data_IF_470209198532
#
_entry.id   IF_470209198532
#
_cell.length_a   1.000
_cell.length_b   1.000
_cell.length_c   1.000
_cell.angle_alpha   90.00
_cell.angle_beta   90.00
_cell.angle_gamma   90.00
#
_symmetry.space_group_name_H-M   'P 1'
#
loop_
_entity.id
_entity.type
_entity.pdbx_description
1 polymer ?
#
# COMPACT_ATOMS: atom_id res chain seq x y z
N UNK A 1 -6.36 -10.10 9.30
CA UNK A 1 -6.20 -10.59 8.04
C UNK A 1 -4.87 -11.39 8.15
N UNK A 2 -4.06 -11.86 9.13
CA UNK A 2 -2.57 -11.97 9.38
C UNK A 2 -2.90 -13.55 9.77
N UNK A 3 -3.45 -13.79 10.40
CA UNK A 3 -3.36 -15.45 10.58
C UNK A 3 -4.03 -16.10 9.27
N UNK A 4 -2.79 -16.94 8.88
CA UNK A 4 -2.65 -17.98 8.18
C UNK A 4 -2.84 -17.65 6.41
N UNK A 5 -2.21 -16.78 6.28
CA UNK A 5 -1.87 -16.38 4.75
C UNK A 5 -0.67 -16.85 4.24
N UNK A 6 -0.65 -17.74 3.02
CA UNK A 6 0.41 -18.63 2.91
C UNK A 6 1.11 -17.11 1.61
N UNK A 7 2.49 -17.01 2.81
CA UNK A 7 3.57 -16.24 2.24
C UNK A 7 4.27 -16.51 0.92
N UNK A 8 4.28 -17.21 0.42
CA UNK A 8 4.64 -17.73 -1.08
C UNK A 8 4.13 -18.05 -1.74
N UNK A 9 2.71 -17.99 -1.67
CA UNK A 9 1.79 -17.62 -2.64
C UNK A 9 1.24 -16.10 -3.02
N UNK A 10 1.71 -15.44 -1.67
CA UNK A 10 1.61 -13.97 -1.57
C UNK A 10 3.08 -13.13 -2.50
N UNK A 11 4.27 -13.82 -2.15
CA UNK A 11 5.35 -13.83 -3.36
C UNK A 11 5.11 -13.99 -4.55
N UNK A 12 4.68 -15.11 -4.87
CA UNK A 12 4.54 -15.51 -6.22
C UNK A 12 3.50 -14.33 -7.14
N UNK A 13 2.83 -13.71 -6.20
CA UNK A 13 1.48 -12.75 -7.00
C UNK A 13 2.09 -11.63 -7.03
N UNK A 14 2.82 -11.13 -6.18
CA UNK A 14 3.30 -9.96 -5.54
C UNK A 14 4.68 -9.29 -6.06
N UNK A 15 5.79 -9.93 -6.57
CA UNK A 15 7.32 -10.39 -6.79
C UNK A 15 7.55 -10.57 -8.08
N UNK A 16 8.58 -9.77 -8.60
CA UNK A 16 9.20 -10.43 -9.90
C UNK A 16 10.15 -11.61 -9.17
N UNK A 17 10.59 -12.23 -10.05
CA UNK A 17 11.32 -13.54 -10.20
C UNK A 17 12.60 -13.36 -9.27
N UNK A 18 13.14 -13.79 -7.61
CA UNK A 18 13.79 -13.67 -6.68
C UNK A 18 13.65 -12.31 -5.57
N UNK A 19 12.28 -11.64 -6.23
CA UNK A 19 12.14 -11.00 -5.18
C UNK A 19 11.13 -11.65 -3.95
N UNK A 20 10.77 -11.18 -2.52
CA UNK A 20 10.51 -11.78 -1.33
C UNK A 20 10.41 -10.57 -0.42
N UNK A 21 9.16 -11.36 1.01
CA UNK A 21 9.45 -10.74 1.91
C UNK A 21 10.47 -11.02 2.64
N UNK A 22 10.83 -9.35 3.14
CA UNK A 22 12.19 -9.45 4.01
C UNK A 22 11.81 -9.94 5.21
N UNK A 23 12.72 -11.04 5.99
CA UNK A 23 12.55 -11.46 7.17
C UNK A 23 13.84 -11.25 8.69
N UNK A 24 13.22 -10.57 9.73
CA UNK A 24 14.18 -10.36 10.48
C UNK A 24 15.09 -11.27 10.97
N UNK A 25 15.52 -11.38 12.23
CA UNK A 25 16.52 -12.04 12.75
C UNK A 25 16.03 -13.28 13.13
N UNK A 26 14.89 -13.15 13.53
CA UNK A 26 14.17 -14.84 14.01
C UNK A 26 13.15 -15.45 13.10
N UNK A 27 12.99 -14.85 11.63
CA UNK A 27 12.73 -15.90 10.74
C UNK A 27 11.50 -15.29 10.12
N UNK A 28 11.06 -14.03 11.18
CA UNK A 28 9.33 -13.43 10.81
C UNK A 28 9.40 -12.42 9.77
N UNK A 29 7.95 -12.63 8.69
CA UNK A 29 8.24 -11.67 7.81
C UNK A 29 7.76 -10.23 8.37
N UNK A 30 8.32 -9.49 7.27
CA UNK A 30 8.14 -7.71 8.27
C UNK A 30 7.35 -7.08 6.88
N UNK A 31 8.04 -6.88 5.72
CA UNK A 31 7.76 -5.96 4.93
C UNK A 31 8.09 -6.95 3.28
N UNK A 32 7.83 -6.16 2.40
CA UNK A 32 8.23 -6.18 0.80
C UNK A 32 9.12 -5.14 0.47
N UNK A 33 10.07 -5.31 0.01
CA UNK A 33 10.78 -3.80 -0.97
C UNK A 33 9.94 -3.69 -1.89
N UNK A 34 9.57 -2.38 -2.57
CA UNK A 34 8.65 -2.12 -3.77
C UNK A 34 9.68 -2.06 -4.82
N UNK A 35 11.22 -2.45 -4.69
CA UNK A 35 11.77 -2.85 -5.68
C UNK A 35 11.45 -4.60 -6.35
N UNK A 36 11.21 -5.11 -5.62
CA UNK A 36 10.85 -6.48 -6.25
C UNK A 36 9.47 -6.86 -6.36
N UNK A 37 8.94 -5.90 -6.15
CA UNK A 37 7.12 -5.75 -6.84
C UNK A 37 7.11 -5.65 -8.73
N UNK A 38 6.17 -6.63 -9.15
CA UNK A 38 5.62 -6.03 -10.29
C UNK A 38 5.43 -5.15 -10.55
N UNK A 39 5.59 -4.79 -11.87
CA UNK A 39 5.01 -3.23 -12.11
C UNK A 39 3.28 -3.47 -11.83
N UNK A 40 2.58 -4.54 -12.53
CA UNK A 40 1.07 -4.46 -11.89
C UNK A 40 1.16 -4.04 -10.45
N UNK A 41 1.79 -4.97 -9.55
CA UNK A 41 1.34 -4.94 -8.03
C UNK A 41 1.86 -3.41 -7.73
N UNK A 42 3.26 -2.99 -7.76
CA UNK A 42 3.30 -0.94 -7.94
C UNK A 42 2.26 -0.23 -8.19
N UNK A 43 1.44 -0.72 -9.11
CA UNK A 43 0.09 0.03 -9.75
C UNK A 43 -0.77 0.30 -8.97
N UNK A 44 -1.26 -0.79 -8.33
CA UNK A 44 -2.02 -0.96 -7.24
C UNK A 44 -1.39 -1.35 -6.11
N UNK A 45 -0.78 -0.69 -5.38
CA UNK A 45 0.28 -0.12 -4.46
C UNK A 45 0.02 1.39 -4.57
N UNK A 46 0.55 2.36 -5.71
CA UNK A 46 -0.42 3.93 -6.03
C UNK A 46 -1.50 3.83 -5.89
N UNK A 47 -2.33 3.39 -6.21
CA UNK A 47 -3.99 3.26 -6.57
C UNK A 47 -4.10 3.26 -4.57
N UNK A 48 -3.71 2.12 -4.23
CA UNK A 48 -4.10 2.27 -2.83
C UNK A 48 -3.54 3.10 -1.73
N UNK A 49 -2.19 3.65 -2.11
CA UNK A 49 -1.73 4.85 -1.38
C UNK A 49 -2.56 6.09 -1.40
N UNK A 50 -2.99 6.14 -2.43
CA UNK A 50 -3.82 7.34 -2.93
C UNK A 50 -5.20 7.34 -2.48
N UNK A 51 -5.71 6.09 -2.53
CA UNK A 51 -7.33 6.36 -2.30
C UNK A 51 -7.09 5.03 -1.10
N UNK A 52 -7.01 4.02 -0.76
CA UNK A 52 -7.58 3.16 0.56
C UNK A 52 -6.92 2.90 1.47
N UNK A 53 -5.48 3.28 1.50
CA UNK A 53 -4.43 3.15 2.70
C UNK A 53 -3.48 4.22 2.21
N UNK A 54 -3.48 5.15 3.13
CA UNK A 54 -2.58 6.21 2.57
C UNK A 54 -0.71 6.21 3.50
N UNK A 55 -0.29 6.56 2.80
CA UNK A 55 0.96 5.80 3.21
C UNK A 55 2.23 7.30 2.93
N UNK A 56 3.04 7.79 3.85
CA UNK A 56 4.30 8.28 3.42
C UNK A 56 5.16 7.61 3.72
N UNK A 57 5.73 6.31 3.41
CA UNK A 57 6.55 5.84 3.13
C UNK A 57 6.44 4.73 2.02
N UNK A 58 6.98 4.45 0.76
CA UNK A 58 7.02 4.46 -0.27
C UNK A 58 7.67 3.12 -0.60
N UNK A 59 8.88 3.00 0.05
CA UNK A 59 10.30 2.23 -0.03
C UNK A 59 9.75 0.54 -0.05
N UNK A 60 9.08 0.37 1.12
CA UNK A 60 8.84 -0.99 1.47
C UNK A 60 7.03 -0.85 2.01
N UNK A 61 6.41 -2.41 1.50
CA UNK A 61 5.33 -2.29 2.22
C UNK A 61 5.00 -3.33 2.83
N UNK A 62 4.06 -3.09 3.68
CA UNK A 62 4.23 -4.12 5.47
C UNK A 62 2.95 -5.26 4.78
N UNK A 63 3.00 -6.58 5.75
CA UNK A 63 2.08 -7.42 5.63
C UNK A 63 0.44 -7.34 5.32
N UNK A 64 -0.07 -6.38 5.78
CA UNK A 64 -1.09 -6.06 5.77
C UNK A 64 -1.65 -5.58 4.45
N UNK A 65 -0.70 -4.48 3.65
CA UNK A 65 -0.85 -4.09 2.70
C UNK A 65 -0.34 -4.92 1.27
N UNK A 66 0.57 -5.71 1.69
CA UNK A 66 0.96 -6.83 0.94
C UNK A 66 -0.47 -7.70 0.69
N UNK A 67 -1.30 -8.32 1.59
CA UNK A 67 -2.43 -8.95 1.28
C UNK A 67 -3.59 -8.23 0.82
N UNK A 68 -3.94 -6.45 0.95
CA UNK A 68 -4.45 -6.53 0.29
C UNK A 68 -4.38 -5.99 -1.18
N UNK A 69 -3.41 -5.88 -1.51
CA UNK A 69 -2.45 -6.01 -2.59
C UNK A 69 -2.99 -7.26 -3.47
N UNK A 70 -2.48 -8.68 -2.71
CA UNK A 70 -2.57 -9.99 -2.75
C UNK A 70 -4.10 -10.28 -3.30
N UNK A 71 -5.39 -9.93 -2.79
CA UNK A 71 -6.77 -10.22 -2.63
C UNK A 71 -6.96 -9.28 -3.69
N UNK A 72 -6.49 -8.08 -4.38
CA UNK A 72 -6.90 -7.60 -5.63
C UNK A 72 -6.25 -8.06 -6.91
N UNK A 73 -5.37 -8.57 -6.68
CA UNK A 73 -4.58 -9.29 -8.02
C UNK A 73 -5.48 -10.29 -8.35
N UNK A 74 -5.44 -11.58 -6.95
CA UNK A 74 -6.37 -12.47 -7.31
C UNK A 74 -7.65 -12.37 -7.45
N UNK A 75 -8.37 -11.01 -8.00
CA UNK A 75 -9.78 -10.52 -8.07
C UNK A 75 -10.83 -11.25 -6.86
N UNK A 76 -9.86 -11.48 -5.44
CA UNK A 76 -10.78 -11.49 -4.30
C UNK A 76 -11.58 -10.32 -3.84
N UNK A 77 -12.76 -11.00 -3.07
CA UNK A 77 -13.55 -9.81 -2.77
C UNK A 77 -13.41 -9.01 -1.22
N UNK A 78 -12.93 -7.39 -1.36
CA UNK A 78 -12.32 -6.81 -0.19
C UNK A 78 -13.73 -6.36 -0.11
N UNK A 79 -13.64 -6.00 1.55
CA UNK A 79 -14.55 -4.96 2.17
C UNK A 79 -13.67 -3.63 2.15
N UNK A 80 -14.04 -2.57 1.42
CA UNK A 80 -12.82 -1.18 1.31
C UNK A 80 -12.99 -0.37 2.74
N UNK A 81 -14.84 -0.19 2.70
CA UNK A 81 -15.23 0.19 3.72
C UNK A 81 -14.84 0.04 5.43
N UNK A 82 -14.47 -1.48 5.85
CA UNK A 82 -14.27 -1.91 6.66
C UNK A 82 -12.30 -1.40 6.78
N UNK A 83 -11.58 -1.81 5.38
CA UNK A 83 -10.11 -1.34 5.85
C UNK A 83 -9.97 -0.21 6.18
N UNK A 84 -10.86 1.40 5.17
CA UNK A 84 -10.50 2.35 5.89
C UNK A 84 -10.68 2.77 7.13
N UNK A 85 -12.22 1.81 7.49
CA UNK A 85 -13.01 2.23 9.22
C UNK A 85 -11.58 1.94 10.50
N UNK A 86 -10.98 0.79 9.97
CA UNK A 86 -9.70 0.58 10.84
C UNK A 86 -8.84 0.86 10.57
N UNK A 87 -8.34 1.55 9.64
CA UNK A 87 -7.36 2.64 9.51
C UNK A 87 -7.72 3.86 10.24
N UNK A 88 -8.48 4.43 9.84
CA UNK A 88 -9.05 5.71 10.95
C UNK A 88 -9.28 5.51 12.64
N UNK A 89 -9.89 3.83 12.78
CA UNK A 89 -9.56 3.89 14.03
C UNK A 89 -8.15 3.23 14.96
N UNK A 90 -7.59 2.72 13.88
CA UNK A 90 -5.81 2.88 14.19
C UNK A 90 -5.23 4.31 14.92
N UNK A 91 -5.70 5.10 13.95
CA UNK A 91 -4.92 6.11 13.63
C UNK A 91 -5.42 7.49 14.92
N UNK A 92 -7.07 7.06 15.16
CA UNK A 92 -7.67 7.91 16.33
C UNK A 92 -7.23 7.24 17.72
N UNK A 93 -6.71 6.00 18.19
CA UNK A 93 -6.62 5.41 19.03
C UNK A 93 -4.81 5.36 19.15
N UNK A 94 -3.88 6.13 18.36
CA UNK A 94 -2.85 5.99 18.48
C UNK A 94 -2.37 7.30 19.72
N UNK A 95 -1.94 7.40 20.15
CA UNK A 95 -1.54 8.19 21.65
C UNK A 95 -0.38 9.37 20.77
N UNK A 96 0.20 9.17 19.55
CA UNK A 96 1.07 10.25 18.77
C UNK A 96 0.10 11.10 18.56
N UNK A 97 -0.10 12.24 18.59
CA UNK A 97 -0.71 13.78 17.90
C UNK A 97 0.68 14.19 16.71
N UNK A 98 1.33 13.34 16.63
CA UNK A 98 2.42 13.84 15.56
C UNK A 98 1.76 12.56 13.93
N UNK A 99 1.54 11.55 14.29
CA UNK A 99 0.97 10.80 13.14
C UNK A 99 -0.45 11.66 12.35
N UNK A 100 -0.25 12.20 11.07
CA UNK A 100 -1.12 12.84 10.47
C UNK A 100 -2.49 11.53 10.28
N UNK A 101 -3.86 12.06 10.61
CA UNK A 101 -4.95 11.58 10.40
C UNK A 101 -4.64 10.63 9.44
N UNK A 102 -5.03 9.49 8.74
CA UNK A 102 -5.54 8.80 7.37
C UNK A 102 -6.80 9.29 6.76
N UNK A 103 -6.83 9.40 5.36
CA UNK A 103 -8.50 10.24 4.98
C UNK A 103 -8.71 11.73 5.65
N UNK A 104 -8.23 12.29 5.67
CA UNK A 104 -8.81 13.85 5.98
C UNK A 104 -9.89 14.13 5.33
N UNK A 105 -10.43 14.21 3.86
CA UNK A 105 -11.21 14.87 3.35
C UNK A 105 -12.55 13.37 3.80
N UNK A 106 -12.26 12.49 3.39
CA UNK A 106 -13.06 11.39 3.98
C UNK A 106 -13.68 11.73 5.19
N UNK A 107 -13.16 11.97 6.56
CA UNK A 107 -13.86 12.10 7.91
C UNK A 107 -14.40 13.24 7.85
N UNK A 108 -14.14 14.17 6.66
CA UNK A 108 -14.23 16.10 6.67
C UNK A 108 -15.61 15.61 6.40
N UNK A 109 -15.98 14.64 5.34
CA UNK A 109 -17.61 14.09 4.56
C UNK A 109 -18.21 13.68 5.34
N UNK A 110 -17.64 13.34 6.16
CA UNK A 110 -18.20 12.12 7.36
C UNK A 110 -18.78 12.72 8.38
N UNK A 111 -17.91 14.02 8.91
CA UNK A 111 -18.72 15.04 10.00
C UNK A 111 -19.63 15.75 9.11
N UNK A 112 -19.17 16.20 8.24
CA UNK A 112 -20.44 17.25 7.53
C UNK A 112 -22.30 16.06 7.35
N UNK A 113 -21.89 14.84 6.70
CA UNK A 113 -23.18 14.44 6.69
C UNK A 113 -23.38 14.01 8.23
N UNK A 114 -22.60 13.66 9.20
CA UNK A 114 -23.48 13.85 10.62
C UNK A 114 -23.84 15.38 11.33
N UNK A 115 -23.99 16.27 10.38
CA UNK A 115 -24.24 17.59 10.97
C UNK A 115 -23.17 18.72 11.66
N UNK A 116 -21.95 17.51 11.54
CA UNK A 116 -20.96 18.72 12.71
C UNK A 116 -20.70 19.60 11.49
N UNK A 117 -20.35 21.32 12.44
CA UNK A 117 -20.04 22.49 11.59
C UNK A 117 -18.95 22.64 11.17
N UNK A 118 -19.00 22.06 10.15
CA UNK A 118 -17.52 22.56 9.08
C UNK A 118 -17.02 23.76 8.42
N UNK A 119 -17.49 25.02 8.71
CA UNK A 119 -17.48 26.34 8.85
C UNK A 119 -16.31 26.66 8.70
N UNK A 120 -15.21 26.28 9.96
CA UNK A 120 -13.82 26.06 9.96
C UNK A 120 -13.21 25.74 10.95
N UNK A 121 -12.46 24.45 10.68
CA UNK A 121 -10.78 24.39 10.26
C UNK A 121 -9.94 24.42 8.84
N UNK A 122 -8.59 24.05 8.72
CA UNK A 122 -8.33 23.30 7.63
C UNK A 122 -8.86 22.26 6.88
N UNK A 123 -10.03 22.18 6.31
CA UNK A 123 -10.17 20.17 5.64
C UNK A 123 -9.81 20.66 4.78
N UNK A 124 -8.85 19.49 4.35
CA UNK A 124 -8.53 19.24 3.10
C UNK A 124 -9.68 18.83 2.17
N UNK A 125 -9.46 19.15 0.83
CA UNK A 125 -10.28 19.09 -0.18
C UNK A 125 -9.64 17.76 -0.75
N UNK A 126 -10.60 16.90 -1.36
CA UNK A 126 -10.50 15.81 -2.06
C UNK A 126 -9.48 15.49 -3.37
N UNK A 127 -8.73 14.69 -3.46
CA UNK A 127 -7.46 15.28 -4.26
C UNK A 127 -8.22 14.64 -5.45
N UNK A 128 -7.34 15.19 -6.58
CA UNK A 128 -7.72 15.53 -8.24
C UNK A 128 -7.50 13.92 -8.98
N UNK A 129 -8.63 13.23 -9.70
CA UNK A 129 -8.52 12.13 -9.85
C UNK A 129 -7.07 11.58 -10.00
N UNK A 130 -6.83 10.32 -10.15
CA UNK A 130 -5.65 9.44 -10.64
C UNK A 130 -5.75 9.21 -11.96
N UNK A 131 -4.69 9.82 -12.72
CA UNK A 131 -4.43 10.14 -14.26
C UNK A 131 -3.09 9.09 -14.70
N UNK A 132 -3.12 9.27 -15.43
CA UNK A 132 -1.70 8.08 -16.17
C UNK A 132 -0.27 9.33 -15.66
N UNK A 133 -0.20 10.78 -15.39
CA UNK A 133 0.97 11.31 -15.10
C UNK A 133 0.88 10.82 -13.34
N UNK A 134 -0.02 10.44 -13.12
CA UNK A 134 0.28 9.84 -11.77
C UNK A 134 1.09 8.87 -11.44
N UNK A 135 0.78 8.22 -12.11
CA UNK A 135 1.45 6.67 -12.55
C UNK A 135 2.75 6.66 -12.90
N UNK A 136 2.94 7.52 -13.91
CA UNK A 136 4.16 7.70 -14.65
C UNK A 136 5.30 8.24 -13.72
N UNK A 137 4.71 9.63 -12.11
CA UNK A 137 5.25 9.48 -11.41
C UNK A 137 6.06 8.75 -10.42
N UNK A 138 4.49 7.76 -9.94
CA UNK A 138 4.62 6.77 -8.85
C UNK A 138 5.15 5.40 -9.58
N UNK A 139 5.42 5.10 -10.57
CA UNK A 139 5.67 3.68 -10.77
C UNK A 139 6.73 3.94 -12.38
N UNK A 140 7.19 5.18 -12.68
CA UNK A 140 7.58 4.93 -13.77
C UNK A 140 9.35 4.75 -14.22
N UNK A 141 9.81 4.83 -13.00
CA UNK A 141 11.31 4.75 -12.96
C UNK A 141 12.14 3.20 -12.79
N UNK A 142 11.31 2.35 -13.26
CA UNK A 142 11.81 0.46 -13.02
C UNK A 142 12.23 0.06 -14.45
N UNK A 143 12.34 0.87 -15.70
CA UNK A 143 12.38 0.73 -16.70
C UNK A 143 13.63 0.12 -17.39
N UNK A 144 15.13 0.28 -16.50
CA UNK A 144 16.03 -0.08 -16.41
C UNK A 144 16.53 -1.12 -15.21
N UNK A 145 15.75 -2.73 -15.60
CA UNK A 145 16.14 -4.08 -15.05
C UNK A 145 17.18 -4.30 -16.30
N UNK A 146 18.49 -4.05 -16.14
CA UNK A 146 19.37 -4.65 -17.42
C UNK A 146 19.33 -6.28 -17.28
N UNK A 147 19.18 -6.81 -18.11
CA UNK A 147 19.81 -8.04 -18.71
C UNK A 147 20.85 -8.87 -17.37
N UNK A 148 20.20 -9.41 -16.52
CA UNK A 148 21.49 -10.33 -15.80
C UNK A 148 22.11 -10.59 -16.74
N UNK A 149 23.68 -10.55 -16.84
CA UNK A 149 24.49 -11.77 -17.82
C UNK A 149 24.87 -13.34 -17.09
N UNK A 150 24.89 -14.45 -18.25
CA UNK A 150 24.88 -15.58 -17.71
C UNK A 150 25.85 -15.74 -17.01
N UNK A 151 25.62 -16.27 -15.97
CA UNK A 151 26.77 -16.84 -15.09
C UNK A 151 26.86 -18.37 -15.77
N UNK A 152 28.90 -17.93 -15.54
CA UNK A 152 29.62 -18.72 -16.60
C UNK A 152 29.53 -19.55 -15.35
N UNK A 153 29.99 -21.44 -15.61
CA UNK A 153 30.16 -22.23 -14.93
C UNK A 153 31.44 -21.89 -14.42
N UNK A 154 31.50 -22.14 -13.29
CA UNK A 154 33.05 -22.44 -12.84
C UNK A 154 33.48 -23.63 -12.97
N UNK A 155 34.80 -23.69 -13.82
CA UNK A 155 35.82 -24.66 -14.03
C UNK A 155 36.80 -24.32 -12.95
#
# INVERSE_FOLDING_TARGET
MEEGADFGDVESVLCVLGGNFQRNRNGVVVNIRRADLTPLAKYWMAFSHANIHPCSHVLDITISRALLLYCVLRGMSINIGQVRANEIQVCANTMNNKVPLGHPSLITHLCELARVNISAPPFERPRKAIDEAYYRQYCGGDEAAQPVPPRRPRI
#
